data_IF_988416719788
#
_entry.id   IF_988416719788
#
_cell.length_a   1.000
_cell.length_b   1.000
_cell.length_c   1.000
_cell.angle_alpha   90.00
_cell.angle_beta   90.00
_cell.angle_gamma   90.00
#
_symmetry.space_group_name_H-M   'P 1'
#
loop_
_entity.id
_entity.type
_entity.pdbx_description
1 polymer ?
#
# COMPACT_ATOMS: atom_id res chain seq x y z
N UNK A 1 -3.84 11.95 16.52
CA UNK A 1 -4.74 12.72 16.19
C UNK A 1 -5.70 11.62 15.56
N UNK A 2 -6.74 12.18 15.71
CA UNK A 2 -8.57 11.48 15.17
C UNK A 2 -8.33 11.47 14.08
N UNK A 3 -8.57 10.49 12.87
CA UNK A 3 -9.54 10.73 11.70
C UNK A 3 -10.99 10.92 11.94
N UNK A 4 -11.15 12.20 11.43
CA UNK A 4 -12.62 12.47 11.58
C UNK A 4 -13.13 11.39 10.21
N UNK A 5 -14.49 10.68 10.83
CA UNK A 5 -15.12 9.87 10.00
C UNK A 5 -16.88 10.36 9.57
N UNK A 6 -17.07 10.38 8.27
CA UNK A 6 -18.13 11.45 8.15
C UNK A 6 -19.28 10.00 8.71
N UNK A 7 -20.38 10.85 9.32
CA UNK A 7 -21.88 9.73 9.68
C UNK A 7 -22.29 8.80 8.74
N UNK A 8 -22.30 9.04 7.44
CA UNK A 8 -22.58 8.33 5.81
C UNK A 8 -21.30 7.36 5.53
N UNK A 9 -20.30 6.78 6.39
CA UNK A 9 -19.45 6.18 5.92
C UNK A 9 -19.74 4.90 6.22
N UNK A 10 -19.73 3.65 5.62
CA UNK A 10 -20.03 2.08 5.73
C UNK A 10 -18.87 1.57 5.88
N UNK A 11 -18.05 1.43 5.00
CA UNK A 11 -17.20 0.91 5.44
C UNK A 11 -15.48 1.58 5.25
N UNK A 12 -13.93 1.39 5.94
CA UNK A 12 -12.78 2.43 5.42
C UNK A 12 -11.71 1.41 5.42
N UNK A 13 -11.46 2.09 4.10
CA UNK A 13 -9.91 1.10 3.73
C UNK A 13 -8.54 2.03 4.22
N UNK A 14 -7.49 1.37 4.46
CA UNK A 14 -6.65 2.34 5.05
C UNK A 14 -5.55 1.78 3.60
N UNK A 15 -4.57 2.59 3.62
CA UNK A 15 -2.94 2.74 3.31
C UNK A 15 -2.58 1.70 4.12
N UNK A 16 -1.43 0.94 4.13
CA UNK A 16 -0.91 0.31 4.90
C UNK A 16 0.63 1.49 5.27
N UNK A 17 1.83 1.36 4.61
CA UNK A 17 3.06 2.03 4.90
C UNK A 17 3.24 3.49 5.19
N UNK A 18 3.43 4.19 6.37
CA UNK A 18 2.95 5.41 6.08
C UNK A 18 1.67 5.76 6.85
N UNK A 19 0.67 4.77 7.02
CA UNK A 19 -0.77 5.08 7.39
C UNK A 19 -0.94 4.05 8.83
N UNK A 20 -0.84 2.83 8.46
CA UNK A 20 -1.16 1.93 9.76
C UNK A 20 0.33 1.78 10.51
N UNK A 21 1.02 1.43 9.69
CA UNK A 21 2.27 0.86 10.05
C UNK A 21 3.15 1.36 9.18
N UNK A 22 4.42 1.59 10.02
CA UNK A 22 6.08 1.84 8.77
C UNK A 22 6.71 0.88 8.92
N UNK A 23 7.59 0.32 7.72
CA UNK A 23 8.15 -0.60 7.50
C UNK A 23 9.30 -0.58 7.61
N UNK A 24 10.18 -1.29 8.08
CA UNK A 24 11.67 -0.80 8.16
C UNK A 24 12.09 -1.45 6.91
N UNK A 25 12.03 -0.69 5.52
CA UNK A 25 12.17 -1.02 4.65
C UNK A 25 13.61 -0.27 4.02
N UNK A 26 15.02 -1.39 3.43
CA UNK A 26 15.89 -0.54 3.12
C UNK A 26 15.91 -0.41 1.75
N UNK A 27 15.53 1.20 1.15
CA UNK A 27 15.37 1.59 0.09
C UNK A 27 16.26 1.35 -0.95
N UNK A 28 17.72 1.58 -0.03
CA UNK A 28 19.27 1.35 -1.04
C UNK A 28 19.27 -0.08 -1.35
N UNK A 29 19.28 -0.99 -0.49
CA UNK A 29 19.08 -2.03 -0.64
C UNK A 29 18.48 -2.66 -1.56
N UNK A 30 17.30 -1.98 -1.32
CA UNK A 30 16.31 -2.55 -2.71
C UNK A 30 16.66 -2.43 -3.82
N UNK A 31 17.20 -0.91 -4.24
CA UNK A 31 17.75 -0.56 -5.18
C UNK A 31 19.27 -1.28 -6.22
N UNK A 32 19.78 -2.11 -4.78
CA UNK A 32 20.89 -2.70 -5.45
C UNK A 32 20.31 -4.15 -6.26
N UNK A 33 19.53 -4.58 -5.23
CA UNK A 33 19.16 -5.94 -5.91
C UNK A 33 18.04 -6.44 -6.96
N UNK A 34 17.39 -4.94 -7.16
CA UNK A 34 16.74 -4.43 -8.74
C UNK A 34 17.65 -4.30 -9.37
N UNK A 35 18.58 -3.49 -9.47
CA UNK A 35 20.00 -3.14 -10.16
C UNK A 35 20.78 -4.10 -10.26
N UNK A 36 21.01 -5.27 -9.83
CA UNK A 36 21.75 -6.36 -9.68
C UNK A 36 20.80 -7.56 -10.89
N UNK A 37 18.96 -7.64 -10.84
CA UNK A 37 18.32 -8.25 -11.87
C UNK A 37 18.73 -7.40 -13.17
N UNK A 38 18.02 -6.39 -13.13
CA UNK A 38 18.79 -5.41 -14.88
C UNK A 38 19.68 -5.56 -15.25
N UNK A 39 21.36 -5.74 -14.48
CA UNK A 39 22.31 -6.10 -14.92
C UNK A 39 22.42 -7.85 -15.13
N UNK A 40 21.48 -8.85 -14.97
CA UNK A 40 21.69 -9.85 -15.39
C UNK A 40 20.68 -10.31 -16.35
N UNK A 41 19.89 -9.29 -16.76
CA UNK A 41 19.19 -8.63 -18.59
C UNK A 41 19.87 -8.51 -19.05
N UNK A 42 21.30 -7.61 -18.71
CA UNK A 42 22.01 -6.89 -19.62
C UNK A 42 21.04 -5.76 -20.15
N UNK A 43 20.18 -5.09 -18.93
CA UNK A 43 19.27 -3.88 -19.09
C UNK A 43 20.01 -2.85 -18.57
N UNK A 44 19.97 -1.74 -19.23
CA UNK A 44 20.63 -0.58 -18.17
C UNK A 44 19.55 0.19 -17.29
N UNK A 45 19.89 0.25 -16.19
CA UNK A 45 18.60 1.42 -15.35
C UNK A 45 19.09 2.51 -15.05
N UNK A 46 19.81 3.34 -15.47
CA UNK A 46 19.72 4.37 -16.41
C UNK A 46 19.67 5.57 -15.19
N UNK A 47 19.58 5.16 -14.26
CA UNK A 47 19.84 6.42 -12.87
C UNK A 47 18.21 6.63 -12.56
N UNK A 48 17.61 5.49 -12.99
CA UNK A 48 15.79 5.63 -12.52
C UNK A 48 15.77 5.12 -11.10
N UNK A 49 14.44 5.40 -10.42
CA UNK A 49 13.91 5.05 -8.98
C UNK A 49 13.48 3.39 -8.96
N UNK A 50 13.46 3.11 -8.15
CA UNK A 50 13.09 1.09 -8.13
C UNK A 50 11.37 1.77 -8.30
N UNK A 51 10.78 2.32 -8.25
CA UNK A 51 9.53 2.20 -8.63
C UNK A 51 9.13 2.43 -10.35
N UNK A 52 10.05 3.25 -11.07
CA UNK A 52 10.03 3.55 -11.89
C UNK A 52 10.54 2.19 -12.68
N UNK A 53 11.69 1.63 -12.46
CA UNK A 53 12.40 0.33 -13.07
C UNK A 53 11.06 -0.81 -13.23
N UNK A 54 10.32 -0.91 -11.51
CA UNK A 54 9.01 -2.18 -11.51
C UNK A 54 8.62 -1.72 -12.79
N UNK A 55 7.75 -0.52 -13.00
CA UNK A 55 7.35 -0.41 -14.28
C UNK A 55 7.65 -0.99 -15.81
N UNK A 56 8.94 -0.35 -15.72
CA UNK A 56 9.94 -0.58 -16.57
C UNK A 56 10.10 -2.11 -17.06
N UNK A 57 10.35 -2.95 -15.91
CA UNK A 57 10.57 -4.23 -15.99
C UNK A 57 9.31 -5.03 -16.70
N UNK A 58 8.19 -4.90 -16.15
CA UNK A 58 6.79 -5.38 -17.03
C UNK A 58 7.00 -5.29 -18.61
N UNK A 59 7.55 -4.42 -19.06
CA UNK A 59 7.60 -4.36 -20.58
C UNK A 59 9.35 -4.99 -21.08
N UNK A 60 10.58 -5.29 -20.34
CA UNK A 60 10.94 -5.64 -20.58
C UNK A 60 11.17 -7.62 -20.34
N UNK A 61 9.99 -8.03 -19.67
CA UNK A 61 9.78 -9.07 -19.61
C UNK A 61 10.78 -9.65 -18.27
N UNK A 62 10.74 -9.16 -17.69
CA UNK A 62 11.75 -9.30 -16.50
C UNK A 62 11.05 -8.61 -14.55
N UNK A 63 9.29 -8.38 -14.83
CA UNK A 63 8.83 -7.64 -14.03
C UNK A 63 8.65 -9.03 -12.61
N UNK A 64 8.26 -9.84 -12.69
CA UNK A 64 8.23 -11.03 -12.10
C UNK A 64 9.49 -10.99 -10.84
N UNK A 65 10.74 -11.24 -11.75
CA UNK A 65 12.24 -11.32 -10.91
C UNK A 65 12.17 -9.76 -10.13
N UNK A 66 12.10 -8.96 -10.65
CA UNK A 66 11.97 -7.16 -10.35
C UNK A 66 11.04 -7.23 -8.61
N UNK A 67 9.84 -7.69 -9.05
CA UNK A 67 8.50 -7.74 -8.10
C UNK A 67 9.13 -8.55 -6.99
N UNK A 68 9.34 -9.62 -7.21
CA UNK A 68 10.22 -10.50 -6.08
C UNK A 68 11.51 -9.86 -5.25
N UNK A 69 12.33 -9.44 -5.97
CA UNK A 69 13.33 -8.70 -5.13
C UNK A 69 12.74 -7.52 -4.20
N UNK A 70 11.82 -6.07 -4.60
CA UNK A 70 11.41 -5.54 -4.06
C UNK A 70 10.52 -6.68 -2.88
N UNK A 71 9.58 -7.24 -3.03
CA UNK A 71 8.72 -8.33 -2.04
C UNK A 71 9.40 -8.80 -1.28
N UNK A 72 11.01 -9.30 -1.24
CA UNK A 72 11.60 -10.14 -0.27
C UNK A 72 11.87 -9.05 0.64
N UNK A 73 12.17 -7.59 0.76
CA UNK A 73 12.88 -6.42 1.44
C UNK A 73 11.26 -6.33 2.26
N UNK A 74 10.31 -5.85 1.51
CA UNK A 74 8.78 -5.99 2.06
C UNK A 74 8.50 -6.62 3.17
N UNK A 75 8.73 -7.65 2.63
CA UNK A 75 8.29 -9.00 4.14
C UNK A 75 9.09 -8.58 4.95
N UNK A 76 10.56 -8.79 4.77
CA UNK A 76 11.24 -8.85 5.78
C UNK A 76 11.04 -7.68 6.85
N UNK A 77 10.78 -6.30 6.30
CA UNK A 77 10.72 -4.84 6.60
C UNK A 77 9.31 -4.71 7.68
N UNK A 78 8.10 -5.64 7.20
CA UNK A 78 7.06 -5.69 7.84
C UNK A 78 7.42 -6.89 9.26
N UNK A 79 7.85 -7.54 9.41
CA UNK A 79 8.22 -8.09 10.45
C UNK A 79 9.03 -7.07 11.88
N UNK A 80 9.84 -6.26 10.90
CA UNK A 80 10.78 -5.17 12.11
C UNK A 80 9.47 -3.78 11.72
N UNK A 81 8.48 -3.85 11.08
CA UNK A 81 7.49 -2.44 11.20
C UNK A 81 7.21 -1.92 12.59
N UNK A 82 6.74 -0.97 12.81
CA UNK A 82 6.66 -0.28 14.00
C UNK A 82 4.79 0.31 13.58
N UNK A 83 4.05 0.19 14.62
CA UNK A 83 2.73 0.55 14.80
C UNK A 83 2.77 2.19 14.45
N UNK A 84 1.92 2.70 14.29
CA UNK A 84 1.07 4.04 13.87
C UNK A 84 0.02 4.17 14.62
N UNK A 85 -0.31 5.41 14.77
CA UNK A 85 -1.99 6.15 15.59
C UNK A 85 -2.75 5.57 14.85
N UNK A 86 -3.28 5.69 13.68
CA UNK A 86 -4.06 5.16 13.13
C UNK A 86 -4.65 3.47 13.26
N UNK A 87 -3.54 3.04 13.99
CA UNK A 87 -4.19 1.30 13.80
C UNK A 87 -4.79 1.37 14.96
N UNK A 88 -4.52 2.28 16.39
CA UNK A 88 -5.75 1.97 17.40
C UNK A 88 -6.94 2.71 16.99
N UNK A 89 -7.35 3.94 15.92
CA UNK A 89 -8.73 3.85 15.70
C UNK A 89 -9.10 2.48 14.33
N UNK A 90 -8.37 1.82 13.65
CA UNK A 90 -8.83 0.83 13.14
C UNK A 90 -9.42 -0.47 14.42
N UNK A 91 -8.49 -0.83 15.23
CA UNK A 91 -9.05 -1.30 16.77
C UNK A 91 -10.55 -1.13 17.07
N UNK A 92 -10.09 0.39 17.14
CA UNK A 92 -11.53 0.90 17.80
C UNK A 92 -13.10 1.24 17.11
N UNK A 93 -13.08 0.63 16.21
CA UNK A 93 -13.38 1.01 15.12
C UNK A 93 -15.12 -0.49 14.87
N UNK A 94 -15.73 -0.02 14.15
CA UNK A 94 -17.06 -1.34 14.30
C UNK A 94 -17.19 -1.53 12.89
N UNK A 95 -17.10 -0.57 12.27
CA UNK A 95 -17.38 -0.35 10.33
C UNK A 95 -16.19 -1.72 9.89
N UNK A 96 -16.72 -2.25 8.70
CA UNK A 96 -15.76 -2.99 8.05
C UNK A 96 -14.85 -2.53 7.16
N UNK A 97 -13.19 -2.97 7.62
CA UNK A 97 -11.89 -1.91 6.93
C UNK A 97 -11.41 -3.00 6.17
N UNK A 98 -10.60 -2.22 5.70
CA UNK A 98 -9.73 -3.01 4.30
C UNK A 98 -8.25 -2.24 4.32
N UNK A 99 -7.55 -3.00 3.46
CA UNK A 99 -5.82 -1.93 3.51
C UNK A 99 -5.77 -2.31 1.74
N UNK A 100 -5.63 -1.57 1.31
CA UNK A 100 -4.73 -1.52 -0.33
C UNK A 100 -3.57 -0.66 -0.15
N UNK A 101 -2.38 -1.22 -0.45
CA UNK A 101 -1.49 -0.69 -0.17
C UNK A 101 -0.43 -0.98 -1.68
N UNK A 102 0.67 0.11 -2.27
CA UNK A 102 1.89 -0.40 -2.61
C UNK A 102 2.39 -1.95 -2.23
N UNK A 103 2.49 -1.90 -1.10
CA UNK A 103 3.35 -3.36 -1.00
C UNK A 103 2.60 -4.74 -1.46
N UNK A 104 3.88 -5.87 -1.36
CA UNK A 104 3.16 -6.90 -1.68
C UNK A 104 2.17 -7.50 -1.04
N UNK A 105 0.74 -8.13 -0.97
CA UNK A 105 -0.25 -8.29 -0.37
C UNK A 105 0.27 -9.34 1.09
N UNK A 106 1.70 -10.17 0.64
CA UNK A 106 2.10 -11.27 1.84
C UNK A 106 3.03 -9.70 2.59
N UNK A 107 3.58 -8.75 2.27
CA UNK A 107 3.92 -8.34 3.17
C UNK A 107 2.96 -7.21 4.10
N UNK A 108 2.13 -6.60 3.72
CA UNK A 108 0.99 -6.46 4.01
C UNK A 108 0.18 -7.27 5.68
N UNK A 109 -0.45 -8.55 5.20
CA UNK A 109 -0.59 -9.69 6.23
C UNK A 109 0.31 -10.20 7.05
N UNK A 110 2.02 -9.62 6.71
CA UNK A 110 2.87 -9.81 7.98
C UNK A 110 2.71 -8.89 8.66
N UNK A 111 3.03 -7.72 8.50
CA UNK A 111 2.76 -6.17 8.77
C UNK A 111 1.53 -5.85 9.83
N UNK A 112 0.27 -6.90 9.34
CA UNK A 112 -1.14 -7.02 10.18
C UNK A 112 -0.99 -7.88 11.39
N UNK A 113 -0.36 -9.28 11.14
CA UNK A 113 -0.30 -10.05 12.29
C UNK A 113 0.77 -9.32 12.97
N UNK A 114 2.01 -9.23 12.63
CA UNK A 114 2.92 -8.36 14.01
C UNK A 114 2.54 -8.03 15.10
N UNK A 115 1.31 -6.84 14.31
CA UNK A 115 1.01 -5.73 15.68
C UNK A 115 -0.75 -6.37 15.93
N UNK A 116 -1.29 -7.47 15.78
CA UNK A 116 -2.43 -8.41 15.99
C UNK A 116 -3.66 -7.09 15.28
N UNK A 117 -3.60 -6.44 14.14
CA UNK A 117 -4.57 -5.98 13.33
C UNK A 117 -5.58 -7.16 12.42
N UNK A 118 -4.89 -8.13 12.38
CA UNK A 118 -5.15 -9.27 11.36
C UNK A 118 -6.72 -9.32 11.62
N UNK A 119 -6.99 -9.57 12.57
CA UNK A 119 -8.40 -9.68 13.33
C UNK A 119 -9.33 -8.37 13.00
N UNK A 120 -8.88 -7.53 12.46
CA UNK A 120 -9.88 -6.48 12.16
C UNK A 120 -9.83 -5.86 10.78
N UNK A 121 -9.04 -6.26 9.95
CA UNK A 121 -9.04 -6.38 8.69
C UNK A 121 -9.65 -7.40 8.05
N UNK A 122 -10.62 -7.22 7.21
CA UNK A 122 -12.08 -7.91 6.29
C UNK A 122 -11.45 -7.93 4.60
N UNK A 123 -10.18 -7.28 4.36
CA UNK A 123 -10.36 -7.13 2.68
C UNK A 123 -8.68 -6.77 2.89
N UNK A 124 -7.88 -7.35 2.37
CA UNK A 124 -6.54 -7.07 1.83
C UNK A 124 -5.77 -6.69 0.62
N UNK A 125 -5.31 -5.70 -0.02
CA UNK A 125 -5.32 -5.32 -1.34
C UNK A 125 -3.77 -5.32 -1.93
N UNK A 126 -2.99 -5.99 -1.93
CA UNK A 126 -1.67 -5.58 -2.63
C UNK A 126 -1.33 -5.03 -3.47
N UNK A 127 -0.29 -4.86 -3.94
CA UNK A 127 0.77 -4.29 -5.12
C UNK A 127 0.27 -5.57 -6.28
N UNK A 128 0.56 -6.92 -5.80
CA UNK A 128 0.57 -8.22 -6.59
C UNK A 128 -0.93 -8.35 -6.63
N UNK A 129 -2.16 -8.13 -5.81
CA UNK A 129 -3.13 -8.57 -5.53
C UNK A 129 -4.37 -8.22 -6.67
N UNK A 130 -4.25 -7.32 -7.88
CA UNK A 130 -4.93 -7.36 -8.77
C UNK A 130 -3.86 -6.80 -10.14
N UNK A 131 -4.47 -6.29 -11.15
CA UNK A 131 -3.60 -6.36 -12.70
C UNK A 131 -3.25 -4.39 -12.78
N UNK A 132 -3.11 -3.77 -11.79
CA UNK A 132 -3.12 -2.24 -11.89
C UNK A 132 -2.77 -1.78 -10.64
N UNK A 133 -1.63 -0.84 -10.04
CA UNK A 133 -1.46 0.06 -9.05
C UNK A 133 -1.64 1.37 -8.73
N UNK A 134 -1.72 2.13 -6.94
CA UNK A 134 -2.16 2.81 -6.99
C UNK A 134 -0.96 3.81 -7.91
N UNK A 135 -1.35 4.70 -8.71
CA UNK A 135 -2.91 5.21 -8.23
C UNK A 135 -4.06 4.85 -9.47
N UNK A 136 -4.23 4.07 -9.81
CA UNK A 136 -4.92 3.56 -10.74
C UNK A 136 -6.38 3.23 -9.41
N UNK A 137 -7.56 3.29 -9.74
CA UNK A 137 -8.80 3.45 -9.08
C UNK A 137 -8.96 1.52 -8.43
N UNK A 138 -8.54 0.72 -9.37
CA UNK A 138 -8.81 -0.74 -9.25
C UNK A 138 -8.29 -1.33 -8.48
N UNK A 139 -7.49 -1.16 -7.57
CA UNK A 139 -6.72 -1.79 -6.17
C UNK A 139 -7.91 -1.21 -4.93
N UNK A 140 -8.21 -0.17 -5.36
CA UNK A 140 -9.42 0.31 -4.02
C UNK A 140 -10.61 -0.28 -4.23
N UNK A 141 -10.99 -0.28 -5.34
CA UNK A 141 -12.00 -0.95 -5.93
C UNK A 141 -12.72 -2.33 -5.46
N UNK A 142 -11.16 -3.02 -5.91
CA UNK A 142 -11.03 -4.16 -5.15
C UNK A 142 -11.43 -4.25 -3.85
N UNK A 143 -10.40 -3.44 -3.23
CA UNK A 143 -11.14 -3.46 -1.46
C UNK A 143 -12.78 -3.64 -1.06
N UNK A 144 -12.57 -2.16 -1.71
CA UNK A 144 -14.37 -2.17 -1.51
C UNK A 144 -15.57 -2.90 -2.01
N UNK A 145 -14.99 -3.45 -3.07
CA UNK A 145 -16.11 -4.76 -3.40
C UNK A 145 -15.99 -6.02 -2.31
N UNK A 146 -14.89 -5.84 -1.63
CA UNK A 146 -14.53 -7.21 -0.77
C UNK A 146 -15.44 -6.67 0.74
N UNK A 147 -15.53 -5.55 1.05
CA UNK A 147 -16.58 -5.04 1.92
C UNK A 147 -17.84 -4.98 1.84
N UNK A 148 -17.97 -5.37 0.24
CA UNK A 148 -19.99 -5.17 0.27
C UNK A 148 -20.12 -3.70 0.13
N UNK A 149 -19.52 -2.68 0.07
CA UNK A 149 -20.15 -1.64 -0.33
C UNK A 149 -19.65 -0.35 -1.57
N UNK A 150 -20.39 0.31 -1.74
CA UNK A 150 -20.77 1.08 -2.73
C UNK A 150 -19.16 2.28 -2.50
N UNK A 151 -18.65 2.48 -3.56
CA UNK A 151 -17.49 3.73 -3.77
C UNK A 151 -17.99 4.41 -2.35
N UNK A 152 -18.87 5.74 -3.14
CA UNK A 152 -19.38 6.40 -2.54
C UNK A 152 -19.68 6.81 -0.93
N UNK A 153 -19.76 5.45 0.11
CA UNK A 153 -20.04 5.01 1.13
C UNK A 153 -18.41 4.51 1.52
N UNK A 154 -17.43 4.30 1.01
CA UNK A 154 -16.58 3.87 1.56
C UNK A 154 -15.34 5.29 1.66
N UNK A 155 -14.48 5.34 2.99
CA UNK A 155 -13.83 6.18 2.81
C UNK A 155 -12.14 5.47 3.24
N UNK A 156 -11.39 6.06 1.95
CA UNK A 156 -9.67 5.66 1.78
C UNK A 156 -9.37 6.46 2.60
N UNK A 157 -8.26 6.36 3.66
CA UNK A 157 -7.00 6.99 4.94
C UNK A 157 -6.01 6.44 4.05
N UNK A 158 -5.40 7.49 3.54
CA UNK A 158 -3.54 7.18 3.41
C UNK A 158 -2.78 8.55 3.66
N UNK A 159 -1.54 8.25 3.16
CA UNK A 159 -0.69 9.67 3.85
C UNK A 159 0.28 9.88 2.71
N UNK A 160 -0.39 9.59 1.10
CA UNK A 160 0.06 10.20 0.11
C UNK A 160 -0.56 10.91 -0.70
N UNK A 161 0.21 11.98 -2.12
CA UNK A 161 -0.58 12.37 -2.88
C UNK A 161 -1.05 10.90 -4.43
N UNK A 162 -0.59 9.84 -3.94
CA UNK A 162 -0.96 8.64 -4.28
C UNK A 162 -2.04 8.09 -4.26
N UNK A 163 -2.73 7.84 -3.12
CA UNK A 163 -3.41 7.57 -2.63
C UNK A 163 -4.62 8.49 -2.59
N UNK A 164 -4.39 9.64 -2.42
CA UNK A 164 -5.73 10.83 -3.13
C UNK A 164 -6.12 10.84 -4.27
N UNK A 165 -5.19 10.36 -4.87
CA UNK A 165 -5.63 10.31 -6.68
C UNK A 165 -6.08 8.92 -6.68
N UNK A 166 -5.70 7.88 -6.35
CA UNK A 166 -6.66 6.70 -6.11
C UNK A 166 -7.85 7.11 -5.59
N UNK A 167 -8.21 7.36 -4.93
CA UNK A 167 -9.35 7.72 -4.10
C UNK A 167 -10.36 8.55 -5.10
N UNK A 168 -9.87 9.40 -5.52
CA UNK A 168 -10.52 10.37 -6.53
C UNK A 168 -10.91 9.75 -7.88
N UNK A 169 -10.37 8.59 -8.12
CA UNK A 169 -10.35 8.06 -9.31
C UNK A 169 -11.54 6.87 -9.10
N UNK A 170 -11.83 6.36 -7.97
CA UNK A 170 -12.14 5.45 -7.63
C UNK A 170 -13.85 6.30 -7.25
N UNK A 171 -14.04 7.39 -7.07
CA UNK A 171 -15.07 7.56 -6.58
C UNK A 171 -15.05 7.65 -4.75
N UNK A 172 -14.22 6.97 -3.98
CA UNK A 172 -14.37 7.06 -2.76
C UNK A 172 -14.23 8.60 -2.06
N UNK A 173 -14.65 8.70 -0.78
CA UNK A 173 -13.84 9.80 0.10
C UNK A 173 -12.84 9.48 0.42
N UNK A 174 -12.21 10.83 1.03
CA UNK A 174 -10.46 10.71 1.62
C UNK A 174 -10.16 11.36 2.47
N UNK A 175 -9.31 10.59 3.43
CA UNK A 175 -9.12 11.62 4.24
C UNK A 175 -7.35 11.37 4.37
N UNK A 176 -6.63 12.33 4.55
CA UNK A 176 -5.16 12.08 5.28
C UNK A 176 -4.78 12.00 6.35
N UNK A 177 -3.88 10.92 6.61
CA UNK A 177 -3.09 10.80 7.85
C UNK A 177 -2.41 12.09 8.04
N UNK A 178 -2.92 12.92 9.37
CA UNK A 178 -1.57 14.13 9.41
C UNK A 178 -2.56 15.36 8.83
N UNK A 179 -1.71 16.37 8.45
CA UNK A 179 -1.94 17.60 8.29
C UNK A 179 -1.43 17.39 6.67
N UNK A 180 -1.56 16.16 5.68
CA UNK A 180 -1.47 16.90 4.17
C UNK A 180 -0.19 15.49 3.91
N UNK A 181 -0.44 15.29 3.03
CA UNK A 181 0.98 14.62 1.90
C UNK A 181 2.18 14.61 3.19
N UNK A 182 2.42 13.40 3.19
CA UNK A 182 3.54 13.14 3.62
C UNK A 182 4.70 13.03 2.62
N UNK A 183 5.51 13.52 2.31
CA UNK A 183 6.63 13.67 1.38
C UNK A 183 7.75 12.17 2.24
N UNK A 184 7.34 11.20 1.36
CA UNK A 184 8.07 9.82 1.52
C UNK A 184 9.45 10.32 0.73
N UNK A 185 10.35 10.45 1.63
CA UNK A 185 12.11 10.73 0.90
C UNK A 185 12.04 9.39 -0.01
N UNK A 186 12.46 10.23 -1.21
CA UNK A 186 12.54 9.37 -2.29
C UNK A 186 14.33 8.88 -2.54
#
# INVERSE_FOLDING_TARGET
MRIEYPEDVDAVVYDLDGTLLRLAVDWERVAADVGAVYGEAGIPTEGAGVWELLERAEENGIGEEVGAAIAAHEREGAHESVRLPPADDLIERSLPAGVCSLNCEAACRIGLETHDLADHVDAVVGRDTVGARKPDPEPLLAAVDALGVDPEAALFVGDSESDELTATRAGTRFSYVGDGPTSLGR
#
